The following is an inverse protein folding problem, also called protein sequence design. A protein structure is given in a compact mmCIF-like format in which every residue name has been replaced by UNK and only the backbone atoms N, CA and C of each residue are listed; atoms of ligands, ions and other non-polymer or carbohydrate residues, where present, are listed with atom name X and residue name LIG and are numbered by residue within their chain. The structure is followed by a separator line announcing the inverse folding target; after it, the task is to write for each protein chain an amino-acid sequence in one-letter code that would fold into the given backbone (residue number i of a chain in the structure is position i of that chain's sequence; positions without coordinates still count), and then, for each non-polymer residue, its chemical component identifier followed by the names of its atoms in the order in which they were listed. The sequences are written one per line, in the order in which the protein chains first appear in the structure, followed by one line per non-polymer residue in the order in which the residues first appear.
data_IF_115840823579
#
_entry.id   IF_115840823579
#
_cell.length_a   1.000
_cell.length_b   1.000
_cell.length_c   1.000
_cell.angle_alpha   90.00
_cell.angle_beta   90.00
_cell.angle_gamma   90.00
#
_symmetry.space_group_name_H-M   'P 1'
#
loop_
_entity.id
_entity.type
_entity.pdbx_description
1 polymer ?
#
# COMPACT_ATOMS: atom_id res chain seq x y z
N UNK A 1 9.36 37.17 -11.24
CA UNK A 1 9.13 36.92 -9.43
C UNK A 1 9.79 35.36 -9.63
N UNK A 2 10.28 35.30 -8.62
CA UNK A 2 11.65 33.98 -7.91
C UNK A 2 10.70 33.83 -7.12
N UNK A 3 9.95 31.77 -8.00
CA UNK A 3 9.60 30.87 -7.61
C UNK A 3 10.40 30.24 -5.94
N UNK A 4 9.95 30.31 -5.05
CA UNK A 4 11.09 29.41 -3.92
C UNK A 4 11.49 27.75 -4.34
N UNK A 5 13.07 27.64 -4.66
CA UNK A 5 13.17 26.26 -4.86
C UNK A 5 12.86 25.48 -3.24
N UNK A 6 12.60 26.30 -2.50
CA UNK A 6 12.33 25.35 -1.32
C UNK A 6 10.91 24.28 -1.27
N UNK A 7 9.82 24.58 -1.86
CA UNK A 7 8.43 24.09 -2.21
C UNK A 7 8.49 22.86 -2.89
N UNK A 8 8.70 23.09 -4.30
CA UNK A 8 9.03 21.55 -5.09
C UNK A 8 9.90 20.56 -4.31
N UNK A 9 11.07 20.58 -3.62
CA UNK A 9 11.42 19.74 -2.92
C UNK A 9 10.89 18.85 -1.63
N UNK A 10 10.09 20.24 -1.17
CA UNK A 10 9.17 19.47 -0.06
C UNK A 10 7.88 18.69 -0.42
N UNK A 11 7.24 18.96 -1.76
CA UNK A 11 6.25 18.29 -2.56
C UNK A 11 6.43 16.76 -2.57
N UNK A 12 8.01 17.08 -4.01
CA UNK A 12 8.51 15.76 -4.10
C UNK A 12 8.89 14.74 -3.66
N UNK A 13 9.33 15.18 -2.16
CA UNK A 13 9.59 14.44 -1.05
C UNK A 13 8.10 13.41 -0.03
N UNK A 14 7.22 14.15 0.05
CA UNK A 14 5.87 13.76 0.80
C UNK A 14 5.45 13.28 -0.32
N UNK A 15 5.07 13.08 -1.65
CA UNK A 15 4.38 12.74 -2.71
C UNK A 15 4.44 10.74 -2.91
N UNK A 16 5.86 10.37 -2.11
CA UNK A 16 6.64 9.38 -2.57
C UNK A 16 6.50 8.34 -1.34
N UNK A 17 5.30 8.53 -0.32
CA UNK A 17 4.90 8.06 0.81
C UNK A 17 4.22 6.51 0.99
N UNK A 18 3.08 7.01 -0.39
CA UNK A 18 2.17 6.08 -0.65
C UNK A 18 2.55 4.75 -1.58
N UNK A 19 3.68 4.78 -2.50
CA UNK A 19 4.46 4.23 -3.08
C UNK A 19 6.02 3.20 -2.10
N UNK A 20 6.25 4.07 -1.52
CA UNK A 20 7.36 2.99 -0.60
C UNK A 20 6.26 2.14 0.40
N UNK A 21 5.16 2.58 0.68
CA UNK A 21 4.54 1.60 1.55
C UNK A 21 3.75 0.76 0.27
N UNK A 22 3.37 1.12 -0.36
CA UNK A 22 3.19 0.08 -1.41
C UNK A 22 4.18 -1.58 -2.05
N UNK A 23 5.27 -0.78 -2.13
CA UNK A 23 6.60 -1.45 -2.24
C UNK A 23 7.00 -2.51 -1.22
N UNK A 24 6.70 -2.11 0.05
CA UNK A 24 6.99 -2.59 1.53
C UNK A 24 8.54 -2.11 1.57
N UNK A 25 8.69 -0.68 1.00
CA UNK A 25 10.34 -0.66 0.88
C UNK A 25 10.74 0.60 2.18
N UNK A 26 11.00 0.64 3.11
CA UNK A 26 11.26 1.73 4.19
C UNK A 26 12.38 2.51 3.53
N UNK A 27 11.65 4.10 4.29
CA UNK A 27 12.99 4.98 3.87
C UNK A 27 14.27 4.71 3.74
N UNK A 28 15.09 5.19 2.84
CA UNK A 28 16.30 5.00 2.91
C UNK A 28 17.48 5.00 4.47
N UNK A 29 17.15 6.49 5.00
CA UNK A 29 17.16 6.93 6.55
C UNK A 29 16.71 5.99 7.42
N UNK A 30 15.88 5.31 7.74
CA UNK A 30 15.46 4.15 8.67
C UNK A 30 16.04 3.19 8.55
N UNK A 31 17.05 2.79 7.33
CA UNK A 31 17.65 1.72 6.86
C UNK A 31 19.05 1.67 6.93
N UNK A 32 19.76 2.89 6.83
CA UNK A 32 20.75 3.14 7.27
C UNK A 32 20.51 3.38 9.13
N UNK A 33 20.05 4.05 9.64
CA UNK A 33 20.11 3.70 11.18
C UNK A 33 19.53 2.36 11.72
N UNK A 34 19.21 1.59 11.02
CA UNK A 34 18.72 -0.08 11.38
C UNK A 34 20.45 -0.81 11.07
N UNK A 35 21.16 -0.67 9.96
CA UNK A 35 22.22 -1.19 9.32
C UNK A 35 23.42 -0.31 10.21
N UNK A 36 23.80 0.92 10.79
CA UNK A 36 24.54 1.46 11.50
C UNK A 36 24.12 0.80 13.19
N UNK A 37 22.97 0.70 13.74
CA UNK A 37 22.89 -0.18 14.98
C UNK A 37 23.51 -1.07 15.24
N UNK A 38 23.52 -1.87 13.84
CA UNK A 38 23.80 -3.61 13.83
C UNK A 38 25.77 -3.52 13.52
N UNK A 39 25.92 -2.37 13.03
CA UNK A 39 27.12 -2.10 12.81
C UNK A 39 27.87 -2.19 14.00
N UNK A 40 27.09 -0.53 14.72
CA UNK A 40 27.98 -0.58 15.97
C UNK A 40 28.23 -1.29 17.19
N UNK A 41 27.24 -2.31 17.62
CA UNK A 41 27.27 -3.15 18.19
C UNK A 41 28.18 -4.30 18.07
N UNK A 42 28.71 -4.32 16.43
CA UNK A 42 29.71 -5.73 16.07
C UNK A 42 31.14 -4.95 16.27
N UNK A 43 31.10 -3.16 15.97
CA UNK A 43 32.26 -2.89 16.54
C UNK A 43 32.84 -2.93 18.12
N UNK A 44 32.25 -2.59 19.08
CA UNK A 44 32.09 -2.18 20.32
C UNK A 44 32.55 -3.94 20.65
N UNK A 45 31.64 -5.03 20.14
CA UNK A 45 32.58 -6.24 20.96
C UNK A 45 33.77 -6.39 20.29
N UNK A 46 34.13 -6.35 18.77
CA UNK A 46 35.00 -6.55 18.47
C UNK A 46 36.84 -5.87 18.94
N UNK A 47 36.18 -4.59 19.72
CA UNK A 47 37.06 -3.64 20.57
C UNK A 47 37.30 -4.18 21.68
N UNK A 48 36.52 -4.80 21.83
CA UNK A 48 36.47 -5.87 23.58
C UNK A 48 37.31 -7.31 23.31
N UNK A 49 37.64 -7.31 21.79
CA UNK A 49 38.45 -8.71 21.60
C UNK A 49 37.02 -9.83 21.71
N UNK A 50 35.79 -9.63 21.52
CA UNK A 50 35.02 -10.66 21.75
C UNK A 50 34.23 -10.98 20.20
N UNK A 51 33.81 -12.15 20.11
CA UNK A 51 33.33 -12.36 18.75
C UNK A 51 31.72 -12.60 19.04
N UNK A 52 30.82 -11.84 18.16
CA UNK A 52 29.28 -12.23 18.97
C UNK A 52 29.08 -13.67 18.34
N UNK A 53 28.15 -14.10 18.90
CA UNK A 53 27.79 -15.54 18.60
C UNK A 53 26.70 -15.13 17.44
N UNK A 54 26.22 -16.62 16.53
CA UNK A 54 25.29 -16.37 15.36
C UNK A 54 23.57 -15.88 15.86
N UNK A 55 23.33 -16.42 17.22
CA UNK A 55 21.83 -16.38 18.23
C UNK A 55 21.97 -14.49 18.48
N UNK A 56 23.89 -14.34 18.93
CA UNK A 56 22.82 -12.70 19.15
C UNK A 56 23.42 -11.87 18.13
N UNK A 57 24.24 -12.03 16.79
CA UNK A 57 23.63 -11.12 15.40
C UNK A 57 22.74 -11.37 15.08
N UNK A 58 21.60 -12.57 15.30
CA UNK A 58 20.30 -12.50 14.47
C UNK A 58 19.27 -12.04 16.02
N UNK A 59 19.69 -11.72 16.99
CA UNK A 59 18.62 -11.01 17.93
C UNK A 59 18.94 -9.20 17.58
N UNK A 60 20.59 -8.66 17.07
CA UNK A 60 20.54 -7.40 17.18
C UNK A 60 19.89 -7.07 16.19
N UNK A 61 20.06 -8.16 14.93
CA UNK A 61 19.42 -7.67 13.83
C UNK A 61 17.49 -7.56 14.06
N UNK A 62 17.08 -8.61 14.54
CA UNK A 62 15.79 -8.76 14.83
C UNK A 62 15.55 -7.24 15.35
N UNK A 63 15.86 -6.86 16.46
CA UNK A 63 16.02 -5.64 17.45
C UNK A 63 16.14 -4.58 16.14
N UNK A 64 17.05 -4.24 15.76
CA UNK A 64 17.60 -3.08 14.65
C UNK A 64 16.32 -2.87 13.24
N UNK A 65 15.84 -3.97 13.40
CA UNK A 65 14.37 -4.51 12.09
C UNK A 65 12.93 -3.87 12.59
N UNK A 66 13.02 -4.44 13.89
CA UNK A 66 11.78 -4.19 15.04
C UNK A 66 11.90 -2.52 14.71
N UNK A 67 12.99 -1.98 15.54
CA UNK A 67 12.88 -0.47 15.41
C UNK A 67 12.34 0.22 14.70
N UNK A 68 13.32 0.21 13.22
CA UNK A 68 13.27 0.34 12.01
C UNK A 68 11.76 0.81 11.79
N UNK A 69 11.22 -0.40 12.19
CA UNK A 69 9.19 -0.75 12.01
C UNK A 69 8.65 0.31 12.49
N UNK A 70 8.91 0.14 13.42
CA UNK A 70 8.06 0.86 14.55
C UNK A 70 7.93 2.21 14.46
N UNK A 71 9.58 2.90 13.97
CA UNK A 71 9.89 4.38 13.40
C UNK A 71 8.95 4.57 12.52
N UNK A 72 9.24 3.45 11.52
CA UNK A 72 8.45 3.93 10.19
C UNK A 72 6.70 4.06 9.96
N UNK A 73 6.26 2.72 11.22
CA UNK A 73 5.09 2.83 11.31
C UNK A 73 4.24 4.28 12.04
N UNK A 74 5.09 5.04 12.78
CA UNK A 74 4.95 6.27 13.35
C UNK A 74 4.81 7.25 12.30
N UNK A 75 6.04 7.49 11.84
CA UNK A 75 6.15 8.40 10.48
C UNK A 75 4.86 8.72 9.43
N UNK A 76 4.18 7.40 9.35
CA UNK A 76 2.91 7.17 8.02
C UNK A 76 1.78 7.81 9.12
N UNK A 77 2.03 8.36 10.41
CA UNK A 77 0.07 9.02 11.36
C UNK A 77 0.12 9.97 10.88
N UNK A 78 0.98 10.75 10.41
CA UNK A 78 0.51 12.45 9.86
C UNK A 78 0.27 12.35 8.49
N UNK A 79 0.59 11.24 7.52
CA UNK A 79 0.77 11.33 6.29
C UNK A 79 -0.29 12.07 5.63
N UNK A 80 0.17 12.78 4.47
CA UNK A 80 -0.60 13.98 3.99
C UNK A 80 -1.33 13.68 2.96
N UNK A 81 -0.81 12.52 2.40
CA UNK A 81 -0.97 12.33 0.86
C UNK A 81 -1.43 10.13 1.32
N UNK A 82 -1.80 9.53 0.47
CA UNK A 82 -1.94 8.17 -0.05
C UNK A 82 -2.84 7.42 1.26
N UNK A 83 -3.24 8.28 2.01
CA UNK A 83 -4.08 7.86 3.30
C UNK A 83 -4.78 6.49 3.34
N UNK A 84 -5.35 6.71 2.20
CA UNK A 84 -6.24 5.38 2.07
C UNK A 84 -5.33 3.96 1.90
N UNK A 85 -4.19 3.59 1.23
CA UNK A 85 -3.00 3.00 0.87
C UNK A 85 -2.37 2.81 2.74
N UNK A 86 -2.00 3.82 3.57
CA UNK A 86 -1.50 4.01 4.21
C UNK A 86 -2.54 3.11 5.72
N UNK A 87 -3.61 3.79 5.40
CA UNK A 87 -4.63 3.09 6.66
C UNK A 87 -4.78 1.90 6.73
N UNK A 88 -4.71 1.36 5.46
CA UNK A 88 -5.19 -0.45 5.28
C UNK A 88 -3.60 -0.84 5.41
N UNK A 89 -2.26 -0.69 5.18
CA UNK A 89 -1.36 -1.47 5.48
C UNK A 89 -0.72 -1.10 6.66
N UNK A 90 -0.75 0.13 7.51
CA UNK A 90 -0.10 0.69 8.66
C UNK A 90 -0.15 -0.17 9.66
N UNK A 91 -1.43 -0.31 9.69
CA UNK A 91 -1.91 -1.40 11.39
C UNK A 91 -1.30 -3.14 10.66
N UNK A 92 -0.54 -3.58 9.73
CA UNK A 92 -0.06 -4.46 9.36
C UNK A 92 1.23 -4.76 8.91
N UNK A 93 1.66 -3.67 8.79
CA UNK A 93 3.04 -3.06 7.94
C UNK A 93 4.26 -4.10 8.24
N UNK A 94 4.03 -4.66 9.16
CA UNK A 94 5.19 -5.94 9.77
C UNK A 94 5.14 -7.03 8.64
N UNK A 95 3.52 -7.49 8.67
CA UNK A 95 3.48 -8.63 8.15
C UNK A 95 3.60 -8.32 6.22
N UNK A 96 3.13 -7.12 5.98
CA UNK A 96 2.88 -6.75 4.28
C UNK A 96 4.64 -6.83 4.11
N UNK A 97 5.55 -6.13 4.48
CA UNK A 97 7.38 -6.22 4.14
C UNK A 97 7.63 -7.43 4.57
N UNK A 98 7.41 -8.41 5.13
CA UNK A 98 7.63 -9.76 5.33
C UNK A 98 7.15 -10.83 4.73
N UNK A 99 6.05 -10.27 3.66
CA UNK A 99 5.14 -11.44 3.02
C UNK A 99 6.21 -12.17 1.90
N UNK A 100 5.72 -13.65 1.98
CA UNK A 100 6.55 -14.42 0.87
C UNK A 100 5.88 -14.73 -0.75
N UNK A 101 4.63 -14.45 -0.39
CA UNK A 101 3.80 -14.32 -1.67
C UNK A 101 3.22 -13.07 -2.21
N UNK A 102 2.23 -12.90 -3.09
CA UNK A 102 1.39 -11.95 -3.61
C UNK A 102 2.16 -10.86 -4.19
N UNK A 103 2.39 -11.17 -5.15
CA UNK A 103 2.71 -9.53 -6.33
C UNK A 103 1.44 -8.72 -6.41
N UNK A 104 2.22 -6.99 -6.45
CA UNK A 104 1.15 -6.29 -7.20
C UNK A 104 1.09 -6.14 -8.65
N UNK A 105 -0.30 -6.43 -8.74
CA UNK A 105 -0.60 -6.34 -10.11
C UNK A 105 -1.39 -4.66 -10.42
N UNK A 106 -1.01 -3.94 -11.79
CA UNK A 106 -1.36 -2.94 -11.91
C UNK A 106 -2.67 -2.27 -11.60
N UNK A 107 -3.88 -3.13 -11.66
CA UNK A 107 -5.16 -3.08 -11.28
C UNK A 107 -5.33 -3.12 -9.92
N UNK A 108 -4.85 -4.13 -9.31
CA UNK A 108 -4.66 -4.35 -7.83
C UNK A 108 -4.46 -3.20 -7.20
N UNK A 109 -2.99 -2.39 -7.73
CA UNK A 109 -2.37 -0.83 -7.06
C UNK A 109 -3.71 0.27 -7.23
N UNK A 110 -4.43 0.09 -8.62
CA UNK A 110 -5.54 1.09 -9.08
C UNK A 110 -6.57 1.16 -7.64
N UNK A 111 -6.93 -0.22 -7.20
CA UNK A 111 -7.58 -0.38 -6.20
C UNK A 111 -7.61 -0.11 -4.62
N UNK A 112 -6.30 -0.49 -4.20
CA UNK A 112 -5.26 0.08 -3.50
C UNK A 112 -5.05 1.31 -2.85
N UNK A 113 -4.92 2.04 -3.86
CA UNK A 113 -4.79 3.70 -4.23
C UNK A 113 -5.88 4.34 -4.60
N UNK A 114 -6.65 3.85 -4.79
CA UNK A 114 -7.85 4.47 -5.68
C UNK A 114 -7.57 5.53 -6.75
N UNK A 115 -6.44 5.05 -7.41
CA UNK A 115 -5.91 6.20 -8.37
C UNK A 115 -6.74 5.07 -9.96
N UNK A 116 -6.46 5.85 -10.88
CA UNK A 116 -7.11 5.30 -12.39
C UNK A 116 -8.62 5.20 -12.93
N UNK A 117 -8.53 4.34 -13.23
CA UNK A 117 -10.39 4.33 -14.22
C UNK A 117 -11.61 4.35 -13.40
N UNK A 118 -11.60 5.39 -11.95
CA UNK A 118 -12.48 5.42 -11.03
C UNK A 118 -13.10 6.92 -11.78
N UNK A 119 -14.35 7.40 -11.54
CA UNK A 119 -14.84 8.44 -12.11
C UNK A 119 -14.44 9.43 -10.71
N UNK A 120 -14.58 9.12 -9.56
CA UNK A 120 -13.91 10.10 -8.38
C UNK A 120 -12.29 11.02 -9.31
N UNK A 121 -11.97 9.48 -9.16
CA UNK A 121 -10.25 10.01 -9.82
C UNK A 121 -10.08 10.71 -10.95
N UNK A 122 -10.58 10.25 -12.12
CA UNK A 122 -10.85 10.60 -13.23
C UNK A 122 -11.14 11.79 -13.43
N UNK A 123 -12.40 13.03 -12.57
CA UNK A 123 -12.77 14.23 -12.52
C UNK A 123 -12.07 15.03 -11.11
N UNK A 124 -11.46 14.54 -10.39
CA UNK A 124 -11.06 15.14 -8.75
C UNK A 124 -9.52 15.47 -8.93
N UNK A 125 -9.04 14.50 -9.82
CA UNK A 125 -7.34 14.81 -9.80
C UNK A 125 -6.89 14.30 -11.45
N UNK A 126 -7.49 13.71 -12.13
CA UNK A 126 -7.05 13.48 -13.64
C UNK A 126 -7.61 14.99 -14.27
N UNK A 127 -8.98 15.00 -14.29
CA UNK A 127 -9.72 16.19 -15.08
C UNK A 127 -10.00 15.86 -16.40
N UNK A 128 -10.27 14.55 -16.39
CA UNK A 128 -10.86 13.76 -17.79
C UNK A 128 -12.34 13.41 -17.69
N UNK A 129 -13.24 13.34 -16.64
CA UNK A 129 -14.40 13.36 -16.85
C UNK A 129 -14.69 14.66 -16.05
N UNK A 130 -16.32 15.08 -16.72
CA UNK A 130 -17.02 16.02 -15.87
C UNK A 130 -17.74 15.88 -14.89
N UNK A 131 -18.19 14.83 -13.95
CA UNK A 131 -18.91 14.31 -12.79
C UNK A 131 -17.52 13.35 -12.19
N UNK A 132 -17.26 13.07 -11.18
CA UNK A 132 -17.12 11.66 -10.37
C UNK A 132 -17.63 10.55 -10.53
N UNK A 133 -19.02 10.50 -11.39
CA UNK A 133 -20.05 9.41 -11.20
C UNK A 133 -19.67 8.22 -11.59
N UNK A 134 -20.22 6.96 -10.94
CA UNK A 134 -20.04 5.80 -11.49
C UNK A 134 -20.87 5.89 -13.36
N UNK A 135 -20.20 5.34 -13.98
CA UNK A 135 -20.96 4.86 -15.66
C UNK A 135 -21.27 3.62 -15.29
N UNK A 136 -20.57 2.76 -14.54
CA UNK A 136 -21.44 1.03 -14.22
C UNK A 136 -23.14 0.85 -13.39
N UNK A 137 -22.89 1.98 -12.76
CA UNK A 137 -24.54 1.96 -11.79
C UNK A 137 -24.95 3.36 -11.71
N UNK A 138 -24.45 4.13 -12.14
CA UNK A 138 -25.27 5.66 -11.89
C UNK A 138 -24.75 6.30 -10.22
N UNK A 139 -24.17 5.65 -9.77
CA UNK A 139 -23.92 6.15 -8.31
C UNK A 139 -22.88 7.71 -8.38
N UNK A 140 -23.33 8.53 -7.60
CA UNK A 140 -22.95 10.08 -7.38
C UNK A 140 -21.20 10.21 -7.40
N UNK A 141 -20.64 9.22 -6.76
CA UNK A 141 -19.09 9.08 -6.47
C UNK A 141 -18.58 7.79 -6.72
N UNK A 142 -17.87 7.32 -8.02
CA UNK A 142 -17.05 5.74 -8.20
C UNK A 142 -15.67 6.52 -7.78
N UNK A 143 -16.07 6.06 -6.56
CA UNK A 143 -14.72 5.58 -5.67
C UNK A 143 -13.85 4.13 -5.95
N UNK A 144 -12.93 3.39 -6.06
CA UNK A 144 -12.29 2.26 -5.49
C UNK A 144 -13.31 1.64 -4.38
N UNK A 145 -13.18 1.87 -3.26
CA UNK A 145 -14.15 1.37 -1.94
C UNK A 145 -15.43 0.97 -2.73
N UNK A 146 -16.51 2.37 -3.15
CA UNK A 146 -17.23 1.77 -3.78
C UNK A 146 -17.46 0.76 -4.68
N UNK A 147 -16.24 0.73 -5.87
CA UNK A 147 -16.36 -0.04 -6.91
C UNK A 147 -15.76 -2.07 -6.24
N UNK A 148 -15.64 -1.71 -4.88
CA UNK A 148 -14.95 -3.17 -3.75
C UNK A 148 -16.64 -3.46 -3.32
N UNK A 149 -17.28 -2.47 -2.57
CA UNK A 149 -18.02 -2.73 -2.10
C UNK A 149 -19.82 -2.73 -2.10
N UNK A 150 -19.63 -1.70 -3.20
CA UNK A 150 -20.98 -1.15 -3.18
C UNK A 150 -21.77 -1.09 -4.92
N UNK A 151 -21.21 -1.25 -6.21
CA UNK A 151 -21.34 -1.15 -7.44
C UNK A 151 -21.83 -2.25 -7.78
N UNK A 152 -22.99 -2.06 -7.88
CA UNK A 152 -24.06 -3.39 -8.23
C UNK A 152 -23.95 -4.42 -9.45
N UNK A 153 -23.14 -3.39 -10.12
CA UNK A 153 -22.31 -3.99 -11.91
C UNK A 153 -21.28 -5.01 -11.32
N UNK A 154 -20.61 -5.01 -10.22
CA UNK A 154 -19.92 -6.60 -9.76
C UNK A 154 -20.19 -6.86 -8.72
N UNK A 155 -21.94 -7.29 -8.39
CA UNK A 155 -22.46 -8.26 -7.53
C UNK A 155 -22.11 -9.68 -8.08
N UNK A 156 -22.08 -9.58 -8.97
CA UNK A 156 -21.60 -11.42 -9.03
C UNK A 156 -19.66 -11.67 -8.85
N UNK A 157 -18.90 -10.72 -9.32
CA UNK A 157 -17.51 -11.03 -8.77
C UNK A 157 -17.25 -10.94 -7.26
N UNK A 158 -17.97 -9.74 -6.63
CA UNK A 158 -18.22 -9.28 -5.18
C UNK A 158 -18.48 -10.86 -4.44
N UNK A 159 -19.37 -11.24 -5.32
CA UNK A 159 -19.90 -12.44 -4.45
C UNK A 159 -18.74 -13.74 -4.39
N UNK A 160 -18.30 -13.81 -5.44
CA UNK A 160 -16.83 -14.63 -5.59
C UNK A 160 -16.15 -14.59 -4.73
N UNK A 161 -15.45 -13.51 -4.74
CA UNK A 161 -14.73 -12.34 -3.63
C UNK A 161 -15.01 -12.88 -2.14
N UNK A 162 -16.52 -12.03 -1.82
CA UNK A 162 -16.31 -12.51 -0.40
C UNK A 162 -16.68 -14.33 0.23
N UNK A 163 -17.03 -15.10 -0.89
CA UNK A 163 -16.51 -16.50 -0.28
C UNK A 163 -15.22 -17.09 0.06
N UNK A 164 -14.26 -16.48 -0.69
CA UNK A 164 -13.05 -16.49 -0.39
C UNK A 164 -12.49 -15.88 0.90
N UNK A 165 -12.85 -14.32 0.82
CA UNK A 165 -11.99 -13.93 2.09
C UNK A 165 -12.81 -13.10 3.50
N UNK A 166 -14.09 -13.59 3.09
CA UNK A 166 -15.39 -12.81 4.18
C UNK A 166 -15.98 -11.74 3.42
N UNK A 167 -16.74 -11.19 4.35
CA UNK A 167 -18.07 -10.20 3.78
C UNK A 167 -17.25 -8.94 4.26
N UNK A 168 -16.39 -8.77 4.68
CA UNK A 168 -15.91 -7.08 5.15
C UNK A 168 -14.69 -7.34 4.10
N UNK A 169 -15.20 -6.32 3.25
CA UNK A 169 -14.37 -5.68 1.80
C UNK A 169 -13.90 -4.10 2.07
N UNK A 170 -13.74 -3.53 3.41
CA UNK A 170 -12.79 -2.62 4.04
C UNK A 170 -11.68 -2.84 3.63
N UNK A 171 -10.83 -2.07 2.95
CA UNK A 171 -9.73 -2.15 2.36
C UNK A 171 -8.85 -2.41 3.39
N UNK A 172 -8.75 -2.16 4.88
CA UNK A 172 -7.67 -2.83 5.77
C UNK A 172 -8.48 -4.41 5.85
N UNK A 173 -9.42 -5.02 5.86
CA UNK A 173 -10.00 -5.98 6.17
C UNK A 173 -9.12 -7.15 4.60
N UNK A 174 -9.70 -6.27 3.52
CA UNK A 174 -8.88 -7.30 1.95
C UNK A 174 -7.35 -7.58 2.21
N UNK A 175 -6.87 -6.07 2.82
CA UNK A 175 -5.47 -6.28 2.79
C UNK A 175 -5.04 -7.28 4.39
N UNK A 176 -5.44 -7.37 5.31
CA UNK A 176 -5.36 -8.38 5.98
C UNK A 176 -5.68 -10.14 5.37
N UNK A 177 -7.05 -10.08 4.92
CA UNK A 177 -7.03 -11.53 4.59
C UNK A 177 -5.87 -11.80 3.34
N UNK A 178 -5.80 -10.74 2.47
CA UNK A 178 -4.45 -11.05 1.46
C UNK A 178 -3.07 -11.94 2.07
N UNK A 179 -2.57 -10.94 2.73
CA UNK A 179 -1.45 -11.56 3.89
C UNK A 179 -2.03 -12.85 4.63
N UNK A 180 -2.80 -13.13 4.94
CA UNK A 180 -3.33 -14.78 5.73
C UNK A 180 -3.32 -15.94 4.91
N UNK A 181 -3.31 -16.01 3.68
CA UNK A 181 -2.90 -17.04 2.46
C UNK A 181 -2.62 -16.07 0.98
N UNK A 182 -1.86 -17.11 0.16
CA UNK A 182 -1.57 -16.92 -1.25
C UNK A 182 -3.14 -17.18 -2.01
N UNK A 183 -3.78 -18.47 -1.32
CA UNK A 183 -5.36 -17.97 -1.99
C UNK A 183 -6.27 -17.05 -2.17
N UNK A 184 -6.01 -16.50 -0.89
CA UNK A 184 -6.80 -14.87 -0.89
C UNK A 184 -6.57 -14.13 -1.41
N UNK A 185 -4.51 -13.86 -1.98
CA UNK A 185 -4.31 -13.02 -2.71
C UNK A 185 -4.67 -13.13 -4.05
N UNK A 186 -4.25 -14.07 -4.74
CA UNK A 186 -4.80 -14.63 -5.70
C UNK A 186 -6.23 -14.53 -6.03
N UNK A 187 -7.48 -14.88 -4.97
CA UNK A 187 -8.84 -14.16 -5.35
C UNK A 187 -8.82 -13.43 -5.49
N UNK A 188 -8.42 -11.86 -4.83
CA UNK A 188 -8.35 -10.64 -4.82
C UNK A 188 -7.87 -9.65 -5.92
N UNK A 189 -6.32 -10.37 -6.40
CA UNK A 189 -5.95 -10.04 -7.78
C UNK A 189 -7.04 -10.44 -9.05
N UNK A 190 -7.44 -11.32 -8.99
CA UNK A 190 -8.59 -12.12 -9.98
C UNK A 190 -10.20 -10.87 -9.97
N UNK A 191 -9.90 -10.66 -9.07
CA UNK A 191 -10.85 -9.86 -8.70
C UNK A 191 -10.91 -8.20 -9.41
N UNK A 192 -9.56 -7.89 -8.91
CA UNK A 192 -9.06 -6.66 -10.03
C UNK A 192 -9.06 -6.67 -10.82
N UNK A 193 -8.05 -7.87 -11.53
CA UNK A 193 -8.17 -8.10 -13.21
C UNK A 193 -9.52 -8.27 -13.72
N UNK A 194 -10.63 -9.10 -13.45
CA UNK A 194 -11.70 -9.12 -14.12
C UNK A 194 -12.58 -7.63 -13.95
N UNK A 195 -12.29 -7.19 -12.86
CA UNK A 195 -13.29 -5.65 -12.78
C UNK A 195 -12.50 -4.61 -13.08
N UNK A 196 -11.36 -4.61 -13.07
CA UNK A 196 -10.33 -2.99 -13.41
C UNK A 196 -10.56 -3.21 -14.94
N UNK A 197 -10.08 -3.81 -15.68
CA UNK A 197 -9.91 -4.20 -17.09
C UNK A 197 -10.95 -3.64 -17.92
N UNK A 198 -12.52 -4.35 -17.10
CA UNK A 198 -13.41 -3.72 -17.90
C UNK A 198 -14.12 -2.55 -17.65
N UNK A 199 -13.71 -2.08 -16.76
CA UNK A 199 -13.97 -0.20 -16.06
C UNK A 199 -12.75 0.51 -17.19
N UNK A 200 -12.16 0.14 -17.17
CA UNK A 200 -10.63 0.73 -18.11
C UNK A 200 -10.81 0.12 -19.23
N UNK A 201 -11.85 -0.66 -20.07
CA UNK A 201 -11.88 -1.11 -21.50
C UNK A 201 -13.34 0.51 -21.45
N UNK A 202 -14.28 0.21 -20.84
CA UNK A 202 -15.57 1.39 -20.59
C UNK A 202 -14.90 2.79 -20.35
N UNK A 203 -13.74 3.09 -19.73
CA UNK A 203 -13.24 4.58 -19.95
C UNK A 203 -12.66 4.80 -20.97
N UNK A 204 -12.14 4.35 -22.12
CA UNK A 204 -11.28 4.04 -23.07
C UNK A 204 -11.84 4.27 -24.27
N UNK A 205 -13.15 3.90 -24.19
CA UNK A 205 -14.47 3.96 -25.20
C UNK A 205 -15.00 5.17 -24.92
N UNK A 206 -14.80 6.03 -24.05
CA UNK A 206 -15.71 7.46 -23.55
C UNK A 206 -14.83 8.53 -24.61
#
# INVERSE_FOLDING_TARGET
CAIPLGTSIVYVKKSRLDTRVLAGTPPWELEAEMLDETHRVRIDRQARGERLALEEVGRVQRMATRRMRDRWKASLEDALYGKRTIEAIRPVLGQWIQRKHGSLSFRLVQIMTGHGCFGHYLHRVARREPTPSCHECGAADDTAQHTLEECSRWDPQRHTLVAEIGGDLSLPSVVFAMLSSERSWEAVVDFCEEVISQKEAAERMR
#
